data_IF_250869022720
#
_entry.id   IF_250869022720
#
_cell.length_a   1.000
_cell.length_b   1.000
_cell.length_c   1.000
_cell.angle_alpha   90.00
_cell.angle_beta   90.00
_cell.angle_gamma   90.00
#
_symmetry.space_group_name_H-M   'P 1'
#
loop_
_entity.id
_entity.type
_entity.pdbx_description
1 polymer ?
#
# COMPACT_ATOMS: atom_id res chain seq x y z
N UNK A 1 39.77 24.59 41.70
CA UNK A 1 39.74 23.82 41.09
C UNK A 1 38.39 22.93 40.80
N UNK A 2 37.99 23.09 41.79
CA UNK A 2 36.22 22.23 41.80
C UNK A 2 35.19 22.94 41.04
N UNK A 3 35.23 23.69 41.12
CA UNK A 3 33.99 24.49 39.85
C UNK A 3 34.57 24.48 38.55
N UNK A 4 35.65 24.17 38.37
CA UNK A 4 35.65 23.36 37.03
C UNK A 4 35.09 22.09 36.54
N UNK A 5 35.35 21.47 37.80
CA UNK A 5 34.68 20.39 37.32
C UNK A 5 33.12 20.08 37.51
N UNK A 6 32.48 20.81 38.46
CA UNK A 6 31.27 20.89 38.01
C UNK A 6 30.28 21.61 36.58
N UNK A 7 31.00 22.97 36.01
CA UNK A 7 30.89 22.92 34.28
C UNK A 7 30.55 21.93 33.45
N UNK A 8 31.97 20.75 33.66
CA UNK A 8 31.74 19.93 32.83
C UNK A 8 30.80 19.32 32.76
N UNK A 9 30.67 18.04 34.05
CA UNK A 9 29.24 17.59 34.56
C UNK A 9 28.11 18.18 33.83
N UNK A 10 27.53 19.33 33.93
CA UNK A 10 26.65 20.03 33.44
C UNK A 10 26.93 19.78 31.95
N UNK A 11 27.37 20.19 30.88
CA UNK A 11 28.16 19.70 29.69
C UNK A 11 27.65 18.38 29.02
N UNK A 12 28.25 17.54 30.17
CA UNK A 12 28.10 15.89 29.63
C UNK A 12 26.60 15.90 30.01
N UNK A 13 25.34 16.40 30.52
CA UNK A 13 24.71 15.83 31.09
C UNK A 13 23.39 17.26 29.91
N UNK A 14 23.58 17.70 29.20
CA UNK A 14 22.51 18.52 28.16
C UNK A 14 23.10 17.55 26.70
N UNK A 15 24.23 16.62 26.69
CA UNK A 15 24.72 16.22 25.25
C UNK A 15 23.06 14.71 25.25
N UNK A 16 22.53 14.77 25.83
CA UNK A 16 21.88 12.90 25.71
C UNK A 16 20.15 13.49 25.42
N UNK A 17 19.83 14.40 24.96
CA UNK A 17 18.59 14.38 24.28
C UNK A 17 18.51 13.39 22.87
N UNK A 18 18.79 12.50 23.10
CA UNK A 18 19.05 11.72 21.80
C UNK A 18 17.47 11.39 21.64
N UNK A 19 16.78 12.08 20.90
CA UNK A 19 15.23 12.09 20.50
C UNK A 19 15.31 10.42 19.74
N UNK A 20 15.19 9.36 20.17
CA UNK A 20 14.68 8.31 19.16
C UNK A 20 13.62 8.26 19.18
N UNK A 21 13.76 8.22 17.62
CA UNK A 21 11.95 8.01 17.12
C UNK A 21 11.97 6.96 17.86
N UNK A 22 10.45 7.13 17.37
CA UNK A 22 9.20 5.50 17.75
C UNK A 22 8.89 5.63 16.07
N UNK A 23 8.48 3.96 16.55
CA UNK A 23 7.56 3.40 15.28
C UNK A 23 6.24 3.91 14.99
N UNK A 24 5.62 4.32 15.91
CA UNK A 24 3.98 5.11 15.98
C UNK A 24 4.58 6.28 15.13
N UNK A 25 5.44 7.40 15.57
CA UNK A 25 5.71 8.46 14.95
C UNK A 25 6.92 8.59 13.40
N UNK A 26 7.14 6.99 12.82
CA UNK A 26 8.06 6.87 11.34
C UNK A 26 6.54 6.55 10.86
N UNK A 27 5.45 6.07 11.62
CA UNK A 27 4.52 5.68 10.64
C UNK A 27 3.28 6.83 10.26
N UNK A 28 3.57 7.26 11.09
CA UNK A 28 2.58 8.75 11.21
C UNK A 28 3.22 9.78 9.86
N UNK A 29 4.45 9.28 10.27
CA UNK A 29 5.23 10.27 8.68
C UNK A 29 5.03 9.80 7.75
N UNK A 30 5.02 8.35 7.51
CA UNK A 30 5.00 8.00 6.36
C UNK A 30 3.18 7.99 5.77
N UNK A 31 1.83 8.46 6.81
CA UNK A 31 0.94 8.64 6.21
C UNK A 31 0.68 10.68 5.83
N UNK A 32 1.91 10.87 6.67
CA UNK A 32 1.84 12.42 6.37
C UNK A 32 1.97 12.59 4.61
N UNK A 33 3.59 12.07 4.60
CA UNK A 33 4.18 12.01 3.32
C UNK A 33 3.17 11.51 2.19
N UNK A 34 2.29 10.40 2.30
CA UNK A 34 1.25 10.28 1.24
C UNK A 34 0.09 10.58 1.28
N UNK A 35 0.11 11.46 1.91
CA UNK A 35 -1.19 12.27 2.27
C UNK A 35 -1.20 13.55 1.44
N UNK A 36 -0.06 14.09 1.30
CA UNK A 36 0.18 15.39 0.58
C UNK A 36 -0.08 15.23 -0.86
N UNK A 37 -1.01 16.86 -1.03
CA UNK A 37 -1.51 17.28 -2.24
C UNK A 37 -0.26 17.64 -3.27
N UNK A 38 0.74 16.45 -3.18
CA UNK A 38 1.74 16.42 -4.17
C UNK A 38 1.78 14.72 -5.05
N UNK A 39 2.03 15.33 -6.74
CA UNK A 39 1.91 14.14 -7.03
C UNK A 39 3.00 13.13 -6.48
N UNK A 40 3.16 12.05 -6.66
CA UNK A 40 3.65 10.83 -6.45
C UNK A 40 3.80 9.55 -7.16
N UNK A 41 4.46 9.43 -7.68
CA UNK A 41 5.14 7.98 -8.57
C UNK A 41 5.88 7.06 -7.68
N UNK A 42 5.90 5.46 -8.26
CA UNK A 42 6.66 4.53 -7.97
C UNK A 42 6.24 3.26 -8.66
N UNK A 43 7.56 2.36 -8.88
CA UNK A 43 6.68 1.13 -9.34
C UNK A 43 7.12 0.19 -8.03
N UNK A 44 6.36 -0.75 -8.24
CA UNK A 44 6.10 -1.47 -7.06
C UNK A 44 6.87 -3.33 -8.10
N UNK A 45 7.03 -4.27 -6.99
CA UNK A 45 7.09 -5.77 -7.29
C UNK A 45 6.67 -6.26 -6.18
N UNK A 46 5.90 -7.07 -6.66
CA UNK A 46 5.00 -8.46 -5.62
C UNK A 46 6.32 -10.05 -5.76
N UNK A 47 6.53 -10.65 -4.96
CA UNK A 47 6.76 -11.51 -4.49
C UNK A 47 6.16 -12.63 -4.32
N UNK A 48 5.16 -13.72 -4.46
CA UNK A 48 4.81 -14.77 -3.69
C UNK A 48 6.03 -15.99 -3.60
N UNK A 49 6.19 -15.99 -2.38
CA UNK A 49 6.68 -17.58 -1.71
C UNK A 49 6.04 -18.30 -1.05
N UNK A 50 6.28 -19.37 -1.28
CA UNK A 50 5.40 -20.61 -0.49
C UNK A 50 5.45 -20.83 0.54
N UNK A 51 6.92 -19.97 1.35
CA UNK A 51 6.59 -19.87 2.98
C UNK A 51 7.83 -19.40 3.17
N UNK A 52 8.12 -18.66 4.68
CA UNK A 52 8.72 -17.76 5.09
C UNK A 52 10.19 -17.73 5.09
N UNK A 53 10.46 -18.99 4.57
CA UNK A 53 11.99 -19.24 4.49
C UNK A 53 12.64 -19.56 2.58
N UNK A 54 11.35 -19.54 2.39
CA UNK A 54 11.44 -20.26 0.39
C UNK A 54 12.05 -19.26 -0.23
N UNK A 55 13.60 -19.34 -0.99
CA UNK A 55 13.80 -18.47 -1.98
C UNK A 55 13.52 -18.45 -3.78
N UNK A 56 12.70 -19.17 -3.52
CA UNK A 56 11.83 -19.63 -4.76
C UNK A 56 10.57 -18.72 -4.75
N UNK A 57 10.30 -17.82 -5.99
CA UNK A 57 9.01 -16.92 -6.11
C UNK A 57 8.28 -18.83 -6.80
N UNK A 58 7.18 -18.37 -6.44
CA UNK A 58 6.02 -19.07 -6.89
C UNK A 58 5.16 -18.28 -8.00
N UNK A 59 5.10 -17.22 -7.25
CA UNK A 59 4.45 -15.79 -8.55
C UNK A 59 4.99 -14.69 -8.24
N UNK A 60 5.26 -13.79 -9.25
CA UNK A 60 6.14 -13.02 -9.28
C UNK A 60 5.13 -11.64 -10.43
N UNK A 61 4.61 -10.54 -9.79
CA UNK A 61 3.74 -9.46 -10.23
C UNK A 61 4.43 -8.09 -10.42
N UNK A 62 4.72 -7.17 -11.30
CA UNK A 62 4.49 -5.73 -11.14
C UNK A 62 3.71 -4.68 -10.88
N UNK A 63 3.86 -3.54 -10.78
CA UNK A 63 2.89 -2.81 -10.56
C UNK A 63 3.74 -1.31 -10.69
N UNK A 64 2.86 -0.17 -10.90
CA UNK A 64 2.94 1.03 -10.97
C UNK A 64 1.50 1.72 -9.75
N UNK A 65 1.97 2.85 -9.54
CA UNK A 65 1.59 3.72 -8.59
C UNK A 65 1.54 4.92 -9.30
N UNK A 66 0.21 5.58 -9.32
CA UNK A 66 0.68 7.09 -9.57
C UNK A 66 -0.46 7.95 -8.71
N UNK A 67 -0.34 8.90 -8.10
CA UNK A 67 -1.23 10.06 -7.78
C UNK A 67 -1.02 11.44 -8.25
N UNK A 68 -2.04 11.90 -8.37
CA UNK A 68 -1.22 13.72 -8.67
C UNK A 68 -2.17 14.12 -7.84
N UNK A 69 -1.65 15.46 -7.74
CA UNK A 69 -1.91 16.88 -6.77
C UNK A 69 -3.17 17.03 -6.36
N UNK A 70 -4.48 16.54 -7.39
CA UNK A 70 -5.27 16.31 -6.24
C UNK A 70 -5.95 15.34 -5.78
N UNK A 71 -5.02 14.04 -5.51
CA UNK A 71 -4.96 12.72 -4.70
C UNK A 71 -5.91 11.99 -5.25
N UNK A 72 -6.22 12.14 -6.68
CA UNK A 72 -6.68 11.06 -8.08
C UNK A 72 -5.57 9.75 -7.99
N UNK A 73 -5.84 8.88 -7.87
CA UNK A 73 -5.23 7.95 -8.20
C UNK A 73 -5.35 6.72 -8.99
N UNK A 74 -4.11 6.22 -9.84
CA UNK A 74 -4.10 5.26 -10.95
C UNK A 74 -3.38 4.00 -10.11
N UNK A 75 -4.01 2.60 -9.78
CA UNK A 75 -2.76 1.94 -9.56
C UNK A 75 -2.82 0.45 -11.01
N UNK A 76 -1.77 -0.55 -11.59
CA UNK A 76 -1.58 -1.00 -12.36
C UNK A 76 -1.17 -2.22 -11.47
N UNK A 77 -1.56 -3.58 -11.50
CA UNK A 77 -1.00 -4.73 -10.57
C UNK A 77 -1.44 -5.38 -11.24
N UNK A 78 -0.16 -6.19 -12.32
CA UNK A 78 -0.75 -7.12 -13.48
C UNK A 78 -1.64 -6.54 -14.35
N UNK A 79 -2.70 -7.91 -14.60
CA UNK A 79 -3.77 -7.72 -15.73
C UNK A 79 -5.17 -7.13 -14.79
N UNK A 80 -4.55 -6.38 -13.56
CA UNK A 80 -5.84 -4.92 -12.73
C UNK A 80 -5.75 -3.81 -12.20
N UNK A 81 -6.30 -2.93 -13.15
CA UNK A 81 -6.08 -1.73 -12.59
C UNK A 81 -7.11 -0.92 -12.08
N UNK A 82 -6.84 0.16 -11.44
CA UNK A 82 -7.64 0.99 -10.35
C UNK A 82 -7.76 1.94 -10.63
N UNK A 83 -8.21 2.74 -10.90
CA UNK A 83 -8.44 4.42 -10.47
C UNK A 83 -9.65 5.09 -9.95
N UNK A 84 -9.12 5.67 -9.13
CA UNK A 84 -9.72 6.83 -7.80
C UNK A 84 -9.81 8.16 -8.75
N UNK A 85 -10.70 9.20 -9.00
CA UNK A 85 -10.57 10.32 -9.50
C UNK A 85 -11.75 10.66 -8.66
N UNK A 86 -12.13 12.03 -8.45
CA UNK A 86 -13.02 12.75 -7.92
C UNK A 86 -14.26 12.80 -8.63
N UNK A 87 -14.68 11.62 -10.01
CA UNK A 87 -15.64 11.76 -10.74
C UNK A 87 -16.02 10.29 -10.94
N UNK A 88 -14.73 9.46 -10.56
CA UNK A 88 -14.98 7.82 -10.54
C UNK A 88 -14.64 6.82 -9.82
N UNK A 89 -14.69 5.86 -9.46
CA UNK A 89 -13.97 4.86 -8.98
C UNK A 89 -14.23 3.62 -9.93
N UNK A 90 -13.29 2.95 -10.23
CA UNK A 90 -13.18 1.83 -11.69
C UNK A 90 -11.73 0.97 -10.83
N UNK A 91 -12.60 0.00 -11.33
CA UNK A 91 -11.53 -1.59 -11.18
C UNK A 91 -11.92 -2.33 -12.22
N UNK A 92 -10.76 -2.07 -13.13
CA UNK A 92 -10.68 -3.15 -14.35
C UNK A 92 -10.20 -4.65 -14.05
N UNK A 93 -10.54 -5.78 -14.50
CA UNK A 93 -10.01 -7.07 -14.15
C UNK A 93 -9.81 -7.06 -16.10
N UNK A 94 -8.50 -6.86 -16.64
CA UNK A 94 -8.05 -6.87 -17.52
C UNK A 94 -8.03 -8.82 -18.75
N UNK A 95 -7.67 -9.84 -17.51
CA UNK A 95 -7.74 -11.32 -17.50
C UNK A 95 -9.58 -11.85 -17.93
N UNK A 96 -10.09 -10.96 -16.92
CA UNK A 96 -12.06 -11.28 -16.65
C UNK A 96 -12.75 -10.30 -17.75
N UNK A 97 -12.10 -9.50 -18.24
CA UNK A 97 -12.70 -8.71 -19.07
C UNK A 97 -13.57 -7.78 -18.68
N UNK A 98 -13.70 -7.65 -17.25
CA UNK A 98 -14.96 -6.96 -16.55
C UNK A 98 -14.20 -5.62 -15.81
N UNK A 99 -15.04 -5.00 -16.06
CA UNK A 99 -15.18 -3.46 -15.07
C UNK A 99 -16.20 -3.39 -14.05
N UNK A 100 -15.52 -2.86 -12.89
CA UNK A 100 -16.30 -2.73 -11.73
C UNK A 100 -16.55 -0.98 -11.68
N UNK A 101 -17.69 -0.64 -11.59
CA UNK A 101 -18.06 0.84 -11.18
C UNK A 101 -18.35 1.07 -9.93
N UNK A 102 -17.60 1.69 -8.88
CA UNK A 102 -18.69 2.41 -7.97
C UNK A 102 -18.11 3.98 -7.82
N UNK A 103 -18.86 4.43 -6.37
CA UNK A 103 -18.26 5.54 -5.87
C UNK A 103 -17.31 6.16 -5.97
N UNK A 104 -16.69 7.18 -5.93
CA UNK A 104 -15.56 7.69 -5.82
C UNK A 104 -15.05 7.65 -4.12
N UNK A 105 -14.45 7.02 -3.83
CA UNK A 105 -13.72 7.42 -2.46
C UNK A 105 -13.43 8.13 -2.05
N UNK A 106 -13.62 9.33 -1.15
CA UNK A 106 -13.33 10.37 -0.71
C UNK A 106 -11.94 10.39 -0.10
N UNK A 107 -10.78 10.94 -0.53
CA UNK A 107 -9.79 10.90 0.56
C UNK A 107 -8.95 9.13 0.75
N UNK A 108 -8.80 8.33 -0.60
CA UNK A 108 -8.43 7.39 -0.92
C UNK A 108 -7.36 7.21 -0.10
N UNK A 109 -6.48 8.23 -0.60
CA UNK A 109 -5.12 7.97 0.39
C UNK A 109 -5.15 9.55 1.60
N UNK A 110 -6.06 10.13 2.03
CA UNK A 110 -6.30 11.03 3.05
C UNK A 110 -5.95 10.66 4.26
N UNK A 111 -5.59 11.82 5.28
CA UNK A 111 -5.54 11.70 6.87
C UNK A 111 -5.26 10.53 7.41
N UNK A 112 -3.80 9.46 6.76
CA UNK A 112 -3.86 7.95 7.01
C UNK A 112 -3.58 8.40 8.72
N UNK A 113 -4.48 8.04 9.28
CA UNK A 113 -4.76 7.54 11.25
C UNK A 113 -4.19 6.10 11.21
N UNK A 114 -3.28 6.06 11.60
CA UNK A 114 -2.51 4.63 12.46
C UNK A 114 -3.43 4.36 13.45
N UNK A 115 -4.05 4.98 14.24
CA UNK A 115 -4.72 3.73 15.58
C UNK A 115 -5.64 2.75 15.11
N UNK A 116 -6.17 3.05 13.46
CA UNK A 116 -7.30 1.86 13.30
C UNK A 116 -6.28 0.18 12.93
N UNK A 117 -4.83 0.59 12.82
CA UNK A 117 -4.05 -0.47 12.80
C UNK A 117 -3.60 -1.01 14.08
N UNK A 118 -3.34 -0.33 14.59
CA UNK A 118 -3.04 -0.73 15.70
C UNK A 118 -4.32 -1.46 17.03
N UNK A 119 -5.69 -1.31 16.22
CA UNK A 119 -6.39 -2.20 16.58
C UNK A 119 -6.22 -3.65 16.81
N UNK A 120 -5.91 -4.12 15.23
CA UNK A 120 -5.86 -5.69 14.59
C UNK A 120 -4.53 -5.25 14.92
N UNK A 121 -3.30 -4.88 15.00
CA UNK A 121 -1.72 -5.43 15.33
C UNK A 121 -1.50 -4.70 16.72
N UNK A 122 -0.20 -5.44 16.78
CA UNK A 122 1.09 -4.64 17.95
C UNK A 122 2.33 -4.12 17.41
N UNK A 123 3.22 -3.16 17.66
CA UNK A 123 4.38 -3.47 17.22
C UNK A 123 4.96 -4.10 18.44
N UNK A 124 5.84 -5.31 17.41
CA UNK A 124 6.66 -5.93 18.33
C UNK A 124 8.26 -5.79 17.79
N UNK A 125 8.65 -5.28 16.82
CA UNK A 125 10.27 -4.35 16.89
C UNK A 125 9.93 -3.52 16.36
N UNK A 126 11.01 -2.66 16.57
CA UNK A 126 11.26 -1.20 16.15
C UNK A 126 12.77 -1.22 15.69
N UNK A 127 13.50 -0.93 14.29
CA UNK A 127 15.37 -1.00 14.39
C UNK A 127 15.55 0.31 13.81
N UNK A 128 16.14 0.59 14.29
CA UNK A 128 16.92 2.24 13.33
C UNK A 128 18.34 1.63 12.38
N UNK A 129 17.76 1.00 11.14
CA UNK A 129 19.27 1.10 9.92
C UNK A 129 19.35 2.51 9.40
N UNK A 130 20.79 2.56 9.31
CA UNK A 130 21.56 4.08 8.99
C UNK A 130 20.85 4.38 7.37
N UNK A 131 20.56 3.20 6.77
CA UNK A 131 19.34 3.47 5.09
C UNK A 131 17.58 3.61 5.40
N UNK A 132 17.46 2.89 6.06
CA UNK A 132 15.71 2.81 6.17
C UNK A 132 15.46 2.53 7.90
N UNK A 133 14.13 2.49 8.14
CA UNK A 133 13.69 1.77 9.74
C UNK A 133 13.21 0.70 9.20
N UNK A 134 12.79 -0.63 10.03
CA UNK A 134 12.67 -1.60 10.50
C UNK A 134 11.56 -1.56 11.04
N UNK A 135 10.06 -1.70 10.48
CA UNK A 135 8.99 -1.93 11.74
C UNK A 135 8.47 -3.25 11.49
N UNK A 136 8.73 -4.32 12.76
CA UNK A 136 7.38 -5.31 12.39
C UNK A 136 6.13 -5.22 13.45
N UNK A 137 4.81 -5.35 12.93
CA UNK A 137 4.27 -5.48 13.22
C UNK A 137 3.65 -6.96 13.39
N UNK A 138 2.88 -7.35 14.31
CA UNK A 138 2.48 -8.80 14.87
C UNK A 138 0.83 -8.62 15.13
N UNK A 139 -0.18 -9.35 14.89
CA UNK A 139 -1.66 -9.67 14.55
C UNK A 139 -1.88 -9.70 15.94
N UNK A 140 -3.12 -9.41 16.68
CA UNK A 140 -3.55 -9.73 17.49
C UNK A 140 -4.41 -11.24 17.41
N UNK A 141 -4.78 -12.11 19.27
CA UNK A 141 -5.44 -13.05 18.81
C UNK A 141 -6.40 -12.02 18.20
N UNK A 142 -7.47 -13.30 17.48
CA UNK A 142 -8.71 -12.93 17.07
C UNK A 142 -8.84 -11.89 15.78
N UNK A 143 -7.81 -11.24 15.38
CA UNK A 143 -7.88 -10.25 14.35
C UNK A 143 -8.57 -10.82 13.41
N UNK A 144 -9.17 -9.91 12.29
CA UNK A 144 -9.90 -10.60 11.18
C UNK A 144 -8.58 -10.53 10.25
N UNK A 145 -7.64 -9.54 10.21
CA UNK A 145 -6.10 -10.05 9.52
C UNK A 145 -5.87 -11.09 8.56
N UNK A 146 -5.72 -11.02 7.36
CA UNK A 146 -4.97 -12.09 6.75
C UNK A 146 -3.51 -12.57 7.16
N UNK A 147 -3.04 -11.96 7.77
CA UNK A 147 -1.64 -11.67 8.03
C UNK A 147 -1.17 -12.27 9.44
N UNK A 148 -0.35 -13.06 10.16
CA UNK A 148 0.06 -13.09 11.19
C UNK A 148 0.81 -11.64 11.49
N UNK A 149 2.17 -11.64 10.61
CA UNK A 149 3.25 -10.45 10.72
C UNK A 149 3.12 -9.91 9.16
N UNK A 150 3.44 -8.74 9.56
CA UNK A 150 3.99 -7.81 8.76
C UNK A 150 5.54 -6.81 9.26
N UNK A 151 6.18 -7.02 8.11
CA UNK A 151 7.37 -6.35 8.22
C UNK A 151 7.87 -5.12 7.13
N UNK A 152 7.71 -3.75 7.66
CA UNK A 152 7.82 -2.75 6.88
C UNK A 152 9.51 -2.10 7.23
N UNK A 153 9.90 -1.70 5.69
CA UNK A 153 10.91 -1.15 6.02
C UNK A 153 10.59 0.13 5.16
N UNK A 154 10.98 1.61 5.92
CA UNK A 154 11.07 2.60 5.56
C UNK A 154 12.05 3.68 5.28
N UNK A 155 12.18 4.41 4.60
CA UNK A 155 13.22 5.05 3.78
C UNK A 155 13.60 6.13 5.54
N UNK A 156 14.69 6.93 5.20
CA UNK A 156 14.98 8.11 5.87
C UNK A 156 14.14 9.39 5.16
N UNK A 157 13.39 9.20 4.36
CA UNK A 157 12.58 10.39 3.59
C UNK A 157 10.76 9.48 3.74
N UNK A 158 10.63 8.71 4.58
CA UNK A 158 9.53 8.38 4.89
C UNK A 158 8.72 7.46 3.72
N UNK A 159 9.23 7.00 2.88
CA UNK A 159 8.60 5.87 1.77
C UNK A 159 8.76 4.58 2.20
N UNK A 160 7.71 4.17 2.05
CA UNK A 160 7.84 2.36 1.83
C UNK A 160 8.53 1.47 1.16
N UNK A 161 9.68 1.29 1.44
CA UNK A 161 10.59 0.83 -0.03
C UNK A 161 10.19 -0.87 -0.22
N UNK A 162 9.92 -1.59 1.42
CA UNK A 162 9.63 -3.12 1.59
C UNK A 162 8.54 -3.40 2.24
N UNK A 163 7.43 -4.04 1.84
CA UNK A 163 6.51 -4.40 2.65
C UNK A 163 6.60 -6.25 3.18
N UNK A 164 6.46 -6.99 3.77
CA UNK A 164 6.58 -8.06 4.32
C UNK A 164 5.27 -8.96 5.02
N UNK A 165 4.33 -9.46 3.88
CA UNK A 165 3.15 -9.66 4.77
C UNK A 165 3.78 -11.59 4.94
N UNK A 166 2.87 -12.06 6.18
CA UNK A 166 3.28 -13.31 6.02
C UNK A 166 2.06 -14.15 6.49
N UNK A 167 1.37 -14.95 5.94
CA UNK A 167 -0.18 -15.34 5.53
C UNK A 167 -0.28 -15.97 7.37
N UNK A 168 -1.43 -15.61 7.73
CA UNK A 168 -2.27 -16.28 9.09
C UNK A 168 -2.60 -17.49 8.42
N UNK A 169 -3.38 -18.06 7.05
CA UNK A 169 -4.06 -18.98 6.63
C UNK A 169 -2.71 -19.73 5.98
N UNK A 170 -2.72 -21.19 5.57
CA UNK A 170 -2.03 -21.92 4.56
C UNK A 170 -3.10 -22.40 3.68
N UNK A 171 -2.30 -22.19 2.24
CA UNK A 171 -2.54 -22.32 0.89
C UNK A 171 -2.48 -23.66 0.47
N UNK A 172 -2.87 -24.33 -0.01
CA UNK A 172 -2.49 -25.59 -1.21
C UNK A 172 -2.11 -25.09 -2.34
N UNK A 173 -0.65 -25.13 -2.64
CA UNK A 173 0.46 -25.33 -3.63
C UNK A 173 0.48 -26.98 -4.43
N UNK A 174 -0.32 -27.73 -3.70
CA UNK A 174 -0.42 -29.36 -4.92
C UNK A 174 -1.28 -29.05 -6.48
N UNK A 175 -0.89 -28.89 -7.36
CA UNK A 175 -1.73 -29.41 -8.26
C UNK A 175 -2.34 -30.73 -8.01
N UNK A 176 -2.12 -31.65 -7.11
CA UNK A 176 -2.63 -32.53 -7.02
C UNK A 176 -3.67 -32.72 -6.10
N UNK A 177 -5.17 -32.82 -6.38
CA UNK A 177 -6.12 -32.44 -5.15
C UNK A 177 -5.85 -34.13 -3.97
N UNK A 178 -5.33 -35.09 -4.52
CA UNK A 178 -5.79 -36.22 -3.58
C UNK A 178 -3.99 -35.68 -2.70
N UNK A 179 -3.19 -35.14 -2.67
CA UNK A 179 -2.28 -34.91 -1.92
C UNK A 179 -1.84 -33.13 -1.86
N UNK A 180 -2.36 -33.09 -0.95
CA UNK A 180 -2.52 -31.27 -0.53
C UNK A 180 -1.18 -31.07 0.17
N UNK A 181 -0.94 -29.82 -0.62
CA UNK A 181 0.50 -28.94 0.51
C UNK A 181 0.65 -28.12 0.67
N UNK A 182 -0.15 -27.45 1.65
CA UNK A 182 -0.42 -26.54 2.40
C UNK A 182 0.59 -25.92 3.04
N UNK A 183 1.09 -24.47 2.65
CA UNK A 183 2.04 -23.65 3.53
C UNK A 183 1.62 -22.35 3.92
N UNK A 184 1.71 -21.92 4.34
CA UNK A 184 2.05 -20.45 4.55
C UNK A 184 2.43 -19.52 3.98
N UNK A 185 2.10 -18.84 3.17
CA UNK A 185 3.08 -18.03 1.88
C UNK A 185 3.36 -16.61 2.91
N UNK A 186 4.03 -16.45 2.16
CA UNK A 186 4.81 -14.83 2.48
C UNK A 186 4.70 -13.98 1.20
N UNK A 187 3.89 -12.39 1.00
CA UNK A 187 4.07 -11.38 0.02
C UNK A 187 5.06 -10.67 0.42
N UNK A 188 6.02 -10.42 -0.88
CA UNK A 188 6.92 -9.30 -0.86
C UNK A 188 6.18 -8.27 -1.46
N UNK A 189 6.51 -7.28 -0.93
CA UNK A 189 6.32 -6.06 -1.89
C UNK A 189 7.25 -4.94 -1.86
N UNK A 190 7.80 -4.74 -2.59
CA UNK A 190 8.88 -3.85 -3.12
C UNK A 190 8.76 -2.78 -3.99
N UNK A 191 8.65 -1.55 -3.35
CA UNK A 191 9.02 -0.30 -4.28
C UNK A 191 9.95 0.84 -4.78
N UNK A 192 9.97 1.03 -5.82
CA UNK A 192 11.65 1.90 -6.65
C UNK A 192 10.83 2.85 -7.47
N UNK A 193 12.24 3.87 -7.92
CA UNK A 193 11.60 4.72 -8.55
C UNK A 193 10.33 6.08 -8.19
N UNK A 194 10.80 6.18 -7.00
CA UNK A 194 10.11 7.33 -6.25
C UNK A 194 10.14 8.81 -6.74
N UNK A 195 9.42 9.36 -7.16
CA UNK A 195 8.97 10.66 -7.63
C UNK A 195 8.04 11.12 -7.68
N UNK A 196 7.96 12.56 -7.57
CA UNK A 196 6.75 13.87 -7.28
C UNK A 196 7.20 14.22 -9.04
N UNK A 197 6.96 13.93 -9.99
CA UNK A 197 6.93 14.60 -11.15
C UNK A 197 5.46 14.50 -11.05
N UNK A 198 4.75 15.44 -12.56
CA UNK A 198 3.23 15.76 -12.77
C UNK A 198 2.75 14.27 -13.20
N UNK A 199 2.08 13.65 -13.54
CA UNK A 199 1.16 12.54 -13.88
C UNK A 199 0.32 12.98 -14.82
N UNK A 200 0.14 12.16 -16.11
CA UNK A 200 -0.49 12.15 -16.96
C UNK A 200 -1.91 12.32 -17.06
N UNK A 201 -3.03 13.55 -16.73
CA UNK A 201 -4.18 13.60 -16.91
C UNK A 201 -5.02 12.43 -17.13
N UNK A 202 -4.50 11.90 -18.40
CA UNK A 202 -5.37 11.45 -18.98
C UNK A 202 -5.66 9.82 -18.41
N UNK A 203 -4.83 9.47 -17.63
CA UNK A 203 -5.17 8.27 -16.42
C UNK A 203 -6.37 8.52 -15.34
N UNK A 204 -6.75 9.69 -14.88
CA UNK A 204 -7.55 9.80 -14.19
C UNK A 204 -8.87 10.52 -15.19
N UNK A 205 -9.05 10.58 -16.40
CA UNK A 205 -10.23 10.74 -16.83
C UNK A 205 -11.24 9.89 -17.06
N UNK A 206 -12.10 9.89 -16.45
CA UNK A 206 -13.72 9.17 -16.78
C UNK A 206 -13.58 8.84 -18.24
N UNK A 207 -13.37 9.96 -19.61
CA UNK A 207 -13.33 9.71 -21.13
C UNK A 207 -12.17 8.42 -21.43
N UNK A 208 -10.93 8.21 -20.34
CA UNK A 208 -10.44 7.21 -21.02
C UNK A 208 -10.85 5.53 -21.09
N UNK A 209 -12.04 5.96 -20.05
CA UNK A 209 -12.48 4.50 -20.42
C UNK A 209 -13.57 4.48 -20.49
N UNK A 210 -14.54 5.19 -20.17
CA UNK A 210 -16.06 4.97 -20.37
C UNK A 210 -16.51 5.99 -21.15
N UNK A 211 -17.48 6.46 -22.02
CA UNK A 211 -18.33 7.35 -22.68
C UNK A 211 -19.71 7.46 -22.36
N UNK A 212 -20.19 8.60 -22.10
CA UNK A 212 -21.73 8.61 -21.74
C UNK A 212 -22.55 8.93 -23.23
N UNK A 213 -23.62 8.27 -23.32
CA UNK A 213 -24.29 8.13 -24.46
C UNK A 213 -25.98 8.47 -24.18
N UNK A 214 -26.56 9.66 -24.41
CA UNK A 214 -27.71 10.54 -23.75
C UNK A 214 -27.52 10.81 -22.35
N UNK A 215 -28.44 10.96 -21.43
CA UNK A 215 -28.91 11.38 -20.41
C UNK A 215 -28.10 10.66 -19.34
N UNK A 216 -28.11 9.06 -19.27
CA UNK A 216 -27.94 8.08 -18.17
C UNK A 216 -27.27 6.99 -18.78
N UNK A 217 -26.75 6.65 -20.06
CA UNK A 217 -26.20 5.30 -20.59
C UNK A 217 -24.77 5.82 -20.64
N UNK A 218 -24.47 4.59 -19.97
CA UNK A 218 -22.64 4.52 -19.80
C UNK A 218 -22.42 3.52 -20.90
N UNK A 219 -21.40 3.81 -21.78
CA UNK A 219 -20.45 2.64 -22.61
C UNK A 219 -19.16 2.78 -22.59
N UNK A 220 -18.82 2.02 -23.01
CA UNK A 220 -17.26 1.39 -22.90
C UNK A 220 -16.15 1.89 -24.38
N UNK A 221 -15.36 2.76 -24.09
CA UNK A 221 -14.30 3.21 -24.94
C UNK A 221 -13.95 2.09 -25.93
N UNK A 222 -13.62 2.51 -26.96
CA UNK A 222 -13.35 1.14 -28.34
C UNK A 222 -12.03 0.31 -27.17
N UNK A 223 -10.90 0.77 -26.70
CA UNK A 223 -10.32 -0.31 -25.86
C UNK A 223 -10.89 -1.22 -25.08
N UNK A 224 -12.16 -1.00 -24.46
CA UNK A 224 -12.93 -1.50 -23.32
C UNK A 224 -14.12 -2.06 -23.54
N UNK A 225 -14.40 -2.00 -25.27
CA UNK A 225 -15.77 -2.68 -25.71
C UNK A 225 -15.95 -4.04 -25.65
N UNK A 226 -14.91 -5.06 -24.63
CA UNK A 226 -15.62 -6.46 -25.18
C UNK A 226 -15.51 -6.64 -23.30
N UNK A 227 -15.44 -5.61 -22.46
CA UNK A 227 -15.42 -6.06 -21.29
C UNK A 227 -16.94 -5.42 -20.89
N UNK A 228 -17.26 -6.65 -19.40
CA UNK A 228 -18.64 -6.27 -19.03
C UNK A 228 -18.50 -5.58 -17.84
N UNK A 229 -19.28 -4.49 -17.97
CA UNK A 229 -19.67 -3.95 -16.66
C UNK A 229 -21.03 -4.10 -15.29
N UNK A 230 -19.67 -3.98 -14.16
CA UNK A 230 -20.56 -4.30 -13.26
C UNK A 230 -21.15 -2.79 -12.53
N UNK A 231 -21.72 -2.30 -12.25
CA UNK A 231 -22.15 -0.83 -11.92
C UNK A 231 -22.88 -1.01 -10.46
N UNK A 232 -22.18 -0.65 -8.99
CA UNK A 232 -22.69 -1.06 -7.78
C UNK A 232 -23.12 0.48 -7.56
N UNK A 233 -23.20 1.29 -8.13
CA UNK A 233 -23.69 2.85 -7.49
C UNK A 233 -25.13 2.46 -7.35
N UNK A 234 -25.27 1.93 -8.19
CA UNK A 234 -27.20 1.89 -7.96
C UNK A 234 -27.68 1.01 -6.74
N UNK A 235 -26.88 0.63 -6.74
CA UNK A 235 -27.02 -0.50 -5.34
C UNK A 235 -27.01 -0.46 -3.74
N UNK A 236 -26.07 0.56 -4.25
CA UNK A 236 -26.01 1.38 -2.69
C UNK A 236 -26.85 2.47 -2.11
N UNK A 237 -28.09 2.25 -2.95
CA UNK A 237 -29.02 3.30 -3.12
C UNK A 237 -30.67 2.47 -2.07
N UNK A 238 -30.24 1.44 -1.24
CA UNK A 238 -31.19 0.55 -0.31
C UNK A 238 -30.84 0.69 1.16
#
# INVERSE_FOLDING_TARGET
MLTKILFFINFLAFGTLAHSQTASEVIQQVGKVYSLTKPLQYNSNYVLYKNATSKKAEQAYKGIFIKNEFNEVYMKIDQTEIVNSKAINLKINHAEKAILISNPLKNYFGNFDIKPLFEFCHIDSFIDYKTYWEITLVSKNLSNLPYSKIVLQVTKSYFLQKSTFFYSTAVNFSTDYNAPKSYYPRLEVSNTNFNRRPANSSLFSTKSYLTTVGKNKIEKTEKLKNYEIIDQRTISNK
#
